data_IF_980606530146
#
_entry.id   IF_980606530146
#
_cell.length_a   1.000
_cell.length_b   1.000
_cell.length_c   1.000
_cell.angle_alpha   90.00
_cell.angle_beta   90.00
_cell.angle_gamma   90.00
#
_symmetry.space_group_name_H-M   'P 1'
#
loop_
_entity.id
_entity.type
_entity.pdbx_description
1 polymer ?
#
# COMPACT_ATOMS: atom_id res chain seq x y z
N UNK A 1 4.92 -0.99 2.57
CA UNK A 1 5.82 -0.34 2.44
C UNK A 1 5.49 0.61 0.59
N UNK A 2 5.39 0.43 -0.06
CA UNK A 2 5.17 0.92 -1.39
C UNK A 2 3.60 1.56 -1.53
N UNK A 3 2.92 1.16 -0.90
CA UNK A 3 1.47 1.96 -0.43
C UNK A 3 1.77 3.00 -0.06
N UNK A 4 2.31 3.19 0.84
CA UNK A 4 2.81 4.81 1.73
C UNK A 4 3.17 5.97 1.13
N UNK A 5 3.87 5.78 -0.24
CA UNK A 5 4.68 7.13 -0.49
C UNK A 5 3.67 7.57 -1.30
N UNK A 6 4.13 9.15 -1.53
CA UNK A 6 2.78 9.87 -2.13
C UNK A 6 2.58 9.32 -4.10
N UNK A 7 4.19 8.79 -4.36
CA UNK A 7 4.06 8.95 -5.76
C UNK A 7 4.55 7.25 -6.23
N UNK A 8 4.00 6.32 -7.04
CA UNK A 8 4.23 5.25 -7.17
C UNK A 8 4.34 4.82 -8.83
N UNK A 9 5.67 4.48 -9.11
CA UNK A 9 6.09 4.25 -10.20
C UNK A 9 6.60 2.75 -9.76
N UNK A 10 6.47 2.24 -11.54
CA UNK A 10 6.37 1.05 -11.31
C UNK A 10 6.88 0.31 -12.91
N UNK A 11 7.94 -0.49 -13.10
CA UNK A 11 8.14 -0.62 -14.43
C UNK A 11 7.39 -2.12 -15.19
N UNK A 12 7.09 -1.81 -16.06
CA UNK A 12 6.05 -2.74 -16.81
C UNK A 12 6.56 -4.20 -17.37
N UNK A 13 7.88 -3.88 -17.76
CA UNK A 13 8.61 -5.50 -18.21
C UNK A 13 8.56 -6.36 -17.29
N UNK A 14 8.92 -6.10 -15.91
CA UNK A 14 8.90 -7.37 -14.64
C UNK A 14 8.06 -7.01 -13.48
N UNK A 15 7.63 -7.73 -12.69
CA UNK A 15 7.76 -7.91 -10.93
C UNK A 15 5.98 -7.67 -11.24
N UNK A 16 5.37 -8.02 -9.69
CA UNK A 16 3.98 -7.81 -9.91
C UNK A 16 4.17 -6.89 -8.22
N UNK A 17 2.70 -6.04 -7.93
CA UNK A 17 1.91 -6.35 -6.49
C UNK A 17 0.95 -6.68 -6.20
N UNK A 18 1.37 -7.65 -5.31
CA UNK A 18 1.31 -8.35 -4.31
C UNK A 18 0.73 -8.35 -2.73
N UNK A 19 -0.41 -8.44 -2.24
CA UNK A 19 -0.89 -8.87 -0.75
C UNK A 19 -0.97 -9.83 -0.40
N UNK A 20 0.17 -10.09 -0.22
CA UNK A 20 0.64 -12.27 0.62
C UNK A 20 -0.24 -12.64 1.67
N UNK A 21 -0.36 -11.68 2.48
CA UNK A 21 -1.22 -12.18 3.71
C UNK A 21 -2.07 -13.26 3.44
N UNK A 22 -3.04 -12.88 2.27
CA UNK A 22 -4.30 -13.64 2.14
C UNK A 22 -3.31 -15.24 2.16
N UNK A 23 -2.35 -15.39 1.29
CA UNK A 23 -1.57 -16.71 1.44
C UNK A 23 -1.31 -17.51 2.58
N UNK A 24 -0.72 -16.88 3.11
CA UNK A 24 -0.44 -17.15 4.52
C UNK A 24 -1.76 -17.28 5.52
N UNK A 25 -2.81 -16.89 5.45
CA UNK A 25 -4.04 -17.03 6.32
C UNK A 25 -3.47 -16.19 7.45
N UNK A 26 -3.59 -14.90 6.92
CA UNK A 26 -3.10 -13.64 7.89
C UNK A 26 -4.08 -12.51 7.28
N UNK A 27 -5.03 -12.67 6.38
CA UNK A 27 -5.83 -11.52 6.00
C UNK A 27 -7.08 -10.87 7.02
N UNK A 28 -6.92 -11.44 8.45
CA UNK A 28 -7.51 -11.11 9.60
C UNK A 28 -6.24 -10.29 10.40
N UNK A 29 -5.00 -9.83 9.67
CA UNK A 29 -3.41 -9.33 10.07
C UNK A 29 -3.63 -8.37 9.87
N UNK A 30 -4.21 -7.58 8.56
CA UNK A 30 -4.30 -6.39 8.43
C UNK A 30 -4.86 -5.26 9.46
N UNK A 31 -3.95 -4.62 9.85
CA UNK A 31 -4.25 -3.47 11.04
C UNK A 31 -5.31 -2.54 10.88
N UNK A 32 -6.10 -2.10 12.06
CA UNK A 32 -7.12 -0.80 11.23
C UNK A 32 -6.26 0.01 10.70
N UNK A 33 -5.34 0.45 10.75
CA UNK A 33 -4.96 1.36 10.20
C UNK A 33 -4.81 0.96 8.14
N UNK A 34 -3.83 -0.12 8.17
CA UNK A 34 -3.91 -0.78 6.96
C UNK A 34 -5.29 -1.11 6.09
N UNK A 35 -6.29 -1.25 6.29
CA UNK A 35 -7.23 -1.46 5.83
C UNK A 35 -8.13 0.25 6.17
N UNK A 36 -7.99 1.16 6.10
CA UNK A 36 -7.81 2.45 6.81
C UNK A 36 -7.45 2.82 4.84
N UNK A 37 -6.18 3.11 5.34
CA UNK A 37 -5.37 3.48 3.81
C UNK A 37 -6.12 3.04 2.72
N UNK A 38 -6.51 1.20 2.77
CA UNK A 38 -6.99 0.97 1.38
C UNK A 38 -8.52 1.41 1.18
N UNK A 39 -9.11 1.68 2.45
CA UNK A 39 -10.76 2.48 2.11
C UNK A 39 -10.69 3.90 1.53
N UNK A 40 -9.81 4.94 2.19
CA UNK A 40 -9.57 6.22 1.84
C UNK A 40 -8.46 6.72 0.44
N UNK A 41 -7.72 5.60 0.25
CA UNK A 41 -7.01 6.08 -0.72
C UNK A 41 -6.81 5.12 -2.29
N UNK A 42 -7.49 4.31 -2.00
CA UNK A 42 -7.32 2.99 -3.43
C UNK A 42 -8.69 2.81 -3.70
N UNK A 43 -8.59 2.54 -4.94
CA UNK A 43 -9.87 1.70 -6.04
C UNK A 43 -10.07 0.60 -4.99
N UNK A 44 -11.12 0.60 -4.86
CA UNK A 44 -11.80 -0.94 -4.13
C UNK A 44 -11.69 -2.06 -4.57
N UNK A 45 -10.96 -2.17 -5.62
CA UNK A 45 -9.99 -3.23 -6.08
C UNK A 45 -9.30 -3.58 -5.19
N UNK A 46 -8.34 -3.14 -4.41
CA UNK A 46 -7.34 -3.73 -3.81
C UNK A 46 -8.07 -4.35 -2.47
N UNK A 47 -8.89 -3.89 -2.47
CA UNK A 47 -9.80 -4.26 -0.68
C UNK A 47 -10.74 -5.54 -1.01
N UNK A 48 -11.36 -5.69 -2.76
CA UNK A 48 -12.39 -6.86 -3.15
C UNK A 48 -11.71 -7.69 -3.58
N UNK A 49 -10.51 -7.48 -4.36
CA UNK A 49 -9.77 -8.56 -5.44
C UNK A 49 -8.09 -9.12 -4.56
N UNK A 50 -7.15 -8.22 -4.44
CA UNK A 50 -6.12 -7.96 -4.26
C UNK A 50 -5.46 -9.01 -2.74
N UNK A 51 -6.30 -8.07 -1.62
CA UNK A 51 -6.46 -8.42 -0.07
C UNK A 51 -6.49 -10.29 -0.41
N UNK A 52 -8.18 -10.27 -0.79
CA UNK A 52 -8.82 -11.33 0.01
C UNK A 52 -7.84 -12.65 -1.08
N UNK A 53 -7.46 -12.29 -2.65
CA UNK A 53 -6.79 -13.63 -2.91
C UNK A 53 -5.23 -13.68 -3.43
N UNK A 54 -4.44 -12.91 -2.62
CA UNK A 54 -3.02 -12.45 -2.92
C UNK A 54 -3.44 -11.92 -4.31
N UNK A 55 -3.98 -12.10 -5.51
CA UNK A 55 -3.16 -11.90 -6.53
C UNK A 55 -2.34 -11.19 -7.17
N UNK A 56 -1.21 -11.58 -8.06
CA UNK A 56 -0.52 -10.67 -8.22
C UNK A 56 -0.76 -9.97 -9.78
N UNK A 57 -0.06 -8.73 -9.21
CA UNK A 57 -1.08 -7.58 -10.48
C UNK A 57 0.12 -7.20 -10.99
N UNK A 58 0.07 -7.13 -12.27
CA UNK A 58 1.44 -6.21 -12.95
C UNK A 58 1.36 -4.70 -13.22
N UNK A 59 1.92 -3.81 -13.57
CA UNK A 59 2.25 -2.51 -13.53
C UNK A 59 0.38 -2.14 -14.36
N UNK A 60 0.64 -2.48 -16.02
CA UNK A 60 -0.22 -2.44 -16.41
C UNK A 60 -2.37 -1.90 -16.05
N UNK A 61 -2.53 -3.37 -14.96
CA UNK A 61 -3.70 -3.36 -14.59
C UNK A 61 -3.17 -2.49 -13.22
N UNK A 62 -2.03 -1.90 -12.46
CA UNK A 62 -2.71 -1.60 -11.23
C UNK A 62 -2.38 0.32 -11.86
N UNK A 63 -1.89 0.65 -13.03
CA UNK A 63 -2.33 2.21 -13.16
C UNK A 63 -3.82 2.36 -13.66
N UNK A 64 -4.13 1.60 -14.73
CA UNK A 64 -6.15 1.73 -14.97
C UNK A 64 -6.46 1.63 -13.68
N UNK A 65 -6.25 0.48 -12.33
CA UNK A 65 -7.18 0.60 -10.76
C UNK A 65 -6.31 2.21 -10.10
N UNK A 66 -5.34 3.21 -10.24
CA UNK A 66 -4.60 3.71 -9.58
C UNK A 66 -4.34 3.68 -7.99
N UNK A 67 -3.37 2.88 -8.66
CA UNK A 67 -3.20 1.82 -7.41
C UNK A 67 -1.61 2.19 -7.57
N UNK A 68 -0.91 2.42 -8.86
CA UNK A 68 0.24 3.15 -9.11
C UNK A 68 -0.20 4.68 -10.06
N UNK A 69 1.17 5.52 -10.03
CA UNK A 69 0.33 6.54 -10.77
C UNK A 69 1.46 6.48 -12.28
N UNK A 70 1.98 6.08 -12.21
CA UNK A 70 2.37 5.58 -13.92
C UNK A 70 2.98 4.53 -14.21
N UNK A 71 2.96 3.80 -15.12
CA UNK A 71 3.57 2.65 -15.52
C UNK A 71 4.87 3.00 -16.35
N UNK A 72 6.13 2.44 -16.54
CA UNK A 72 7.06 2.51 -17.35
C UNK A 72 7.66 1.03 -17.65
N UNK A 73 8.27 1.18 -19.34
CA UNK A 73 8.74 0.41 -19.85
C UNK A 73 9.87 -0.28 -19.41
N UNK A 74 10.77 0.44 -18.78
CA UNK A 74 11.97 -0.28 -17.59
C UNK A 74 12.47 0.35 -16.75
N UNK A 75 13.09 -0.23 -16.04
CA UNK A 75 13.74 0.50 -15.05
C UNK A 75 14.56 2.13 -15.14
N UNK A 76 15.16 1.88 -15.84
CA UNK A 76 16.23 2.95 -16.34
C UNK A 76 15.07 4.48 -16.68
N UNK A 77 13.85 4.16 -17.34
CA UNK A 77 12.89 4.91 -17.37
C UNK A 77 12.12 5.43 -16.22
N UNK A 78 11.62 4.26 -15.16
CA UNK A 78 11.11 4.49 -13.52
C UNK A 78 12.16 5.64 -13.19
N UNK A 79 13.55 5.33 -13.08
CA UNK A 79 14.30 6.29 -12.55
C UNK A 79 14.32 7.59 -13.18
N UNK A 80 14.63 7.76 -14.16
CA UNK A 80 14.62 8.91 -15.08
C UNK A 80 13.34 9.80 -14.71
N UNK A 81 12.32 8.97 -14.70
CA UNK A 81 10.98 9.96 -14.00
C UNK A 81 11.03 10.35 -12.85
N UNK A 82 11.62 9.61 -11.70
CA UNK A 82 10.84 9.50 -10.46
C UNK A 82 12.31 11.01 -10.11
N UNK A 83 13.50 11.04 -10.52
CA UNK A 83 14.41 12.05 -10.56
C UNK A 83 13.92 13.35 -10.93
N UNK A 84 13.20 13.47 -12.10
CA UNK A 84 12.49 14.44 -12.76
C UNK A 84 11.16 15.14 -12.23
N UNK A 85 10.08 14.31 -11.55
CA UNK A 85 9.52 14.70 -10.43
C UNK A 85 9.73 14.99 -9.38
N UNK A 86 10.91 14.38 -8.61
CA UNK A 86 11.64 14.62 -7.32
C UNK A 86 12.30 16.10 -7.82
N UNK A 87 12.67 17.13 -9.01
CA UNK A 87 13.15 18.08 -9.03
C UNK A 87 11.97 18.94 -9.63
N UNK A 88 11.16 18.77 -10.01
CA UNK A 88 9.80 19.34 -10.38
C UNK A 88 9.29 19.73 -9.50
N UNK A 89 9.01 19.14 -8.10
CA UNK A 89 8.47 18.99 -6.74
C UNK A 89 9.18 19.79 -6.10
N UNK A 90 10.57 19.50 -5.97
CA UNK A 90 11.94 20.94 -5.25
C UNK A 90 12.02 21.89 -6.16
N UNK A 91 11.08 22.19 -7.02
CA UNK A 91 11.57 23.78 -7.35
C UNK A 91 10.16 24.56 -7.42
N UNK A 92 9.01 23.53 -6.95
CA UNK A 92 8.22 24.70 -6.88
C UNK A 92 7.41 24.72 -5.15
N UNK A 93 7.01 25.52 -4.63
CA UNK A 93 6.55 25.38 -3.04
C UNK A 93 5.12 24.58 -3.53
N UNK A 94 4.12 25.45 -4.52
CA UNK A 94 2.93 24.84 -5.01
C UNK A 94 2.76 23.41 -5.11
N UNK A 95 3.57 22.86 -6.06
CA UNK A 95 3.31 21.30 -6.22
C UNK A 95 3.64 20.85 -5.22
N UNK A 96 4.84 21.34 -4.26
CA UNK A 96 4.79 20.54 -2.74
C UNK A 96 3.66 20.37 -1.76
N UNK A 97 3.17 21.85 -1.65
CA UNK A 97 1.92 21.96 -1.13
C UNK A 97 0.89 21.22 -1.56
N UNK A 98 0.62 21.10 -3.10
CA UNK A 98 -0.41 20.10 -3.03
C UNK A 98 -0.55 18.53 -3.07
N UNK A 99 1.03 18.11 -3.04
CA UNK A 99 1.64 16.68 -2.76
C UNK A 99 1.35 16.46 -1.18
N UNK A 100 1.79 17.55 -0.14
CA UNK A 100 1.48 17.97 1.05
C UNK A 100 -0.16 17.53 1.04
N UNK A 101 -1.06 18.16 0.65
CA UNK A 101 -2.11 18.58 0.85
C UNK A 101 -3.07 17.27 0.81
N UNK A 102 -2.94 16.26 -0.41
CA UNK A 102 -3.03 15.20 -0.80
C UNK A 102 -2.81 13.65 0.03
N UNK A 103 -1.96 14.26 0.60
CA UNK A 103 -0.85 13.71 1.60
C UNK A 103 -1.56 13.34 2.89
N UNK A 104 -1.97 14.53 3.34
CA UNK A 104 -2.94 14.73 4.43
C UNK A 104 -4.42 14.01 4.76
N UNK A 105 -5.16 14.15 3.39
CA UNK A 105 -6.59 13.63 3.55
C UNK A 105 -6.19 12.41 3.63
N UNK A 106 -5.27 11.25 3.54
CA UNK A 106 -4.88 9.88 3.46
C UNK A 106 -4.27 9.27 4.77
N UNK A 107 -3.17 10.24 5.14
CA UNK A 107 -2.03 9.88 6.42
C UNK A 107 -2.80 10.67 7.76
N UNK A 108 -3.63 11.31 7.65
CA UNK A 108 -4.73 12.10 8.74
C UNK A 108 -4.75 10.70 9.70
N UNK A 109 -6.54 10.59 8.79
CA UNK A 109 -7.09 9.42 9.48
C UNK A 109 -6.29 7.94 10.07
N UNK A 110 -5.56 7.73 8.58
CA UNK A 110 -4.19 6.75 8.91
C UNK A 110 -3.77 6.59 10.63
N UNK A 111 -2.90 8.06 10.60
CA UNK A 111 -2.41 8.26 11.57
C UNK A 111 -2.92 7.92 13.15
N UNK A 112 -4.27 8.26 13.66
CA UNK A 112 -5.52 8.45 14.26
C UNK A 112 -5.47 6.95 14.19
N UNK A 113 -5.74 6.27 13.45
CA UNK A 113 -5.65 4.34 13.54
C UNK A 113 -4.62 3.36 14.35
N UNK A 114 -3.81 4.29 13.93
CA UNK A 114 -2.25 4.01 14.11
C UNK A 114 -2.43 4.06 15.83
N UNK A 115 -2.55 5.32 16.26
CA UNK A 115 -2.77 5.67 17.75
C UNK A 115 -3.70 5.17 18.47
N UNK A 116 -4.90 4.54 18.21
CA UNK A 116 -6.04 4.49 18.87
C UNK A 116 -6.74 3.25 18.48
N UNK A 117 -6.13 2.67 17.63
CA UNK A 117 -6.96 1.05 16.99
C UNK A 117 -6.06 -0.25 17.10
N UNK A 118 -4.86 0.22 16.33
CA UNK A 118 -3.91 -0.35 16.26
C UNK A 118 -3.10 -1.52 17.30
N UNK A 119 -3.55 -0.44 18.48
CA UNK A 119 -2.84 -1.27 19.83
C UNK A 119 -3.57 -1.97 20.34
N UNK A 120 -4.93 -2.16 20.05
CA UNK A 120 -6.02 -3.26 20.23
C UNK A 120 -5.98 -4.25 19.29
N UNK A 121 -5.24 -4.13 18.31
CA UNK A 121 -5.06 -5.02 17.17
C UNK A 121 -3.87 -6.48 17.91
N UNK A 122 -3.00 -5.65 18.28
CA UNK A 122 -1.67 -6.84 18.36
C UNK A 122 -1.88 -7.65 19.31
N UNK A 123 -2.99 -7.50 20.50
CA UNK A 123 -3.45 -8.26 21.45
C UNK A 123 -3.72 -10.12 20.33
N UNK A 124 -4.54 -9.42 19.47
CA UNK A 124 -5.50 -10.80 19.03
C UNK A 124 -4.58 -11.53 18.09
N UNK A 125 -3.34 -10.53 16.97
CA UNK A 125 -2.30 -11.01 16.45
C UNK A 125 -1.58 -12.09 17.39
N UNK A 126 -1.30 -11.78 18.57
CA UNK A 126 -0.48 -12.47 19.93
C UNK A 126 -1.55 -14.00 19.65
N UNK A 127 -2.60 -13.80 20.14
CA UNK A 127 -4.09 -14.98 20.10
C UNK A 127 -3.56 -16.04 19.17
N UNK A 128 -3.33 -14.90 17.69
CA UNK A 128 -3.46 -16.03 16.60
C UNK A 128 -2.53 -16.78 16.71
N UNK A 129 -1.20 -15.89 16.55
CA UNK A 129 0.26 -16.81 16.94
C UNK A 129 0.43 -18.14 17.51
N UNK A 130 -0.19 -17.85 18.47
CA UNK A 130 -0.36 -18.56 20.10
C UNK A 130 -1.46 -19.88 19.58
N UNK A 131 -2.88 -20.03 19.09
CA UNK A 131 -3.48 -20.87 18.21
C UNK A 131 -2.86 -21.39 17.16
N UNK A 132 -1.93 -20.82 16.21
CA UNK A 132 -1.36 -21.24 15.37
C UNK A 132 -0.09 -22.82 15.71
N UNK A 133 0.79 -22.28 16.94
CA UNK A 133 1.52 -22.88 17.50
C UNK A 133 0.89 -23.78 18.28
N UNK A 134 0.34 -23.76 18.94
CA UNK A 134 -0.81 -24.77 19.43
C UNK A 134 -1.20 -25.92 18.54
N UNK A 135 -1.38 -25.60 16.93
CA UNK A 135 -2.33 -26.69 15.94
C UNK A 135 -1.06 -27.62 15.46
N UNK A 136 0.22 -26.45 15.72
CA UNK A 136 1.60 -27.39 14.63
C UNK A 136 2.61 -28.61 16.07
N UNK A 137 2.05 -28.32 17.51
CA UNK A 137 2.20 -29.15 18.31
C UNK A 137 1.39 -30.17 18.82
N UNK A 138 0.46 -30.62 17.49
CA UNK A 138 -0.38 -31.86 18.24
C UNK A 138 -0.36 -32.37 17.13
#
# INVERSE_FOLDING_TARGET
MALLCDIRYMRSDRGYLCLSEAEMSLTDVFAPSARKLFDVRYDPFIKNVMVPTARKVTAPELEKKLIIDHAFENREAVMAAALARGREVSASDGLYQDLLDKRKQWSVPLIAAIDEEDPQAFDHVIELFWRLMRRMSG
#
